data_IF_383237970757
#
_entry.id   IF_383237970757
#
_cell.length_a   1.000
_cell.length_b   1.000
_cell.length_c   1.000
_cell.angle_alpha   90.00
_cell.angle_beta   90.00
_cell.angle_gamma   90.00
#
_symmetry.space_group_name_H-M   'P 1'
#
loop_
_entity.id
_entity.type
_entity.pdbx_description
1 polymer ?
#
# COMPACT_ATOMS: atom_id res chain seq x y z
N UNK A 1 -5.82 -7.58 -1.60
CA UNK A 1 -4.56 -6.08 -1.75
C UNK A 1 -5.69 -5.14 -3.18
N UNK A 2 -5.59 -4.35 -3.60
CA UNK A 2 -5.87 -3.07 -4.51
C UNK A 2 -5.07 -2.50 -4.72
N UNK A 3 -4.39 -2.25 -6.29
CA UNK A 3 -3.55 -1.20 -6.31
C UNK A 3 -4.72 -0.26 -7.08
N UNK A 4 -3.97 0.95 -6.83
CA UNK A 4 -4.41 2.26 -7.71
C UNK A 4 -4.38 3.32 -8.36
N UNK A 5 -4.95 3.54 -9.18
CA UNK A 5 -4.18 4.19 -10.39
C UNK A 5 -4.52 5.37 -9.94
N UNK A 6 -3.17 6.57 -11.02
CA UNK A 6 -3.10 7.83 -10.86
C UNK A 6 -2.41 8.30 -9.40
N UNK A 7 -2.21 7.27 -8.62
CA UNK A 7 -2.17 8.33 -6.98
C UNK A 7 -1.29 7.20 -6.67
N UNK A 8 0.04 8.10 -6.11
CA UNK A 8 1.39 7.29 -6.52
C UNK A 8 2.61 7.94 -6.29
N UNK A 9 3.90 7.27 -5.54
CA UNK A 9 5.11 8.30 -5.92
C UNK A 9 5.76 8.32 -7.21
N UNK A 10 6.64 9.32 -7.63
CA UNK A 10 7.30 9.50 -8.60
C UNK A 10 8.69 9.04 -8.27
N UNK A 11 9.23 7.46 -9.09
CA UNK A 11 10.57 7.40 -8.94
C UNK A 11 11.33 7.72 -10.44
N UNK A 12 12.61 8.34 -10.58
CA UNK A 12 13.23 8.17 -11.38
C UNK A 12 14.33 7.96 -11.67
N UNK A 13 14.95 7.57 -12.27
CA UNK A 13 16.03 6.56 -11.73
C UNK A 13 17.36 7.35 -13.54
N UNK A 14 18.65 7.72 -13.07
CA UNK A 14 19.78 8.15 -13.95
C UNK A 14 20.56 7.71 -13.36
N UNK A 15 21.27 6.76 -14.56
CA UNK A 15 22.66 6.18 -14.61
C UNK A 15 23.96 7.26 -14.01
N UNK A 16 24.93 6.96 -13.85
CA UNK A 16 25.93 8.01 -13.06
C UNK A 16 27.29 7.04 -13.67
N UNK A 17 28.40 7.53 -13.49
CA UNK A 17 29.89 7.36 -13.30
C UNK A 17 29.92 6.70 -12.23
N UNK A 18 28.90 7.82 -10.75
CA UNK A 18 30.18 6.70 -9.71
C UNK A 18 29.46 5.72 -9.37
N UNK A 19 30.18 4.65 -9.02
CA UNK A 19 30.05 3.09 -8.27
C UNK A 19 29.17 3.20 -7.29
N UNK A 20 28.22 4.00 -7.22
CA UNK A 20 27.23 3.56 -5.89
C UNK A 20 25.48 4.27 -6.48
N UNK A 21 24.95 3.80 -5.59
CA UNK A 21 23.87 4.22 -5.33
C UNK A 21 23.38 5.64 -4.49
N UNK A 22 22.72 6.52 -5.16
CA UNK A 22 22.49 7.70 -4.42
C UNK A 22 21.10 7.24 -4.62
N UNK A 23 20.68 8.39 -3.34
CA UNK A 23 18.86 8.34 -3.50
C UNK A 23 18.77 10.07 -2.96
N UNK A 24 17.71 10.36 -3.30
CA UNK A 24 16.99 11.89 -3.47
C UNK A 24 15.98 11.67 -3.15
N UNK A 25 15.35 12.75 -2.03
CA UNK A 25 13.83 12.65 -2.00
C UNK A 25 13.76 13.90 -1.31
N UNK A 26 12.14 14.21 -1.91
CA UNK A 26 11.77 15.53 -1.70
C UNK A 26 11.44 15.76 0.00
N UNK A 27 11.46 14.71 0.63
CA UNK A 27 11.04 14.24 2.15
C UNK A 27 12.87 13.96 2.79
N UNK A 28 12.86 14.63 4.18
CA UNK A 28 14.13 14.02 4.82
C UNK A 28 14.15 12.43 5.54
N UNK A 29 14.23 11.90 4.78
CA UNK A 29 14.15 9.96 5.00
C UNK A 29 15.48 9.80 5.18
N UNK A 30 15.99 8.71 6.14
CA UNK A 30 17.45 8.18 6.14
C UNK A 30 17.77 7.10 5.08
N UNK A 31 18.50 8.01 4.22
CA UNK A 31 18.54 6.60 2.81
C UNK A 31 18.98 5.58 3.27
N UNK A 32 19.63 4.70 4.30
CA UNK A 32 20.25 3.69 4.07
C UNK A 32 18.63 2.70 4.86
N UNK A 33 17.39 3.16 5.70
CA UNK A 33 16.11 2.94 6.42
C UNK A 33 15.50 2.90 4.82
N UNK A 34 15.57 3.88 3.65
CA UNK A 34 14.75 4.16 2.77
C UNK A 34 14.52 2.33 1.81
N UNK A 35 13.24 2.02 2.27
CA UNK A 35 13.64 0.44 1.53
C UNK A 35 13.64 0.73 -0.03
N UNK A 36 13.64 1.84 -0.75
CA UNK A 36 14.00 2.17 -2.36
C UNK A 36 15.69 1.34 -2.60
N UNK A 37 16.25 2.80 -1.17
CA UNK A 37 17.47 2.46 -1.00
C UNK A 37 18.27 0.33 -0.94
N UNK A 38 17.51 -0.34 0.13
CA UNK A 38 17.58 -1.40 0.39
C UNK A 38 17.50 -2.25 -0.76
N UNK A 39 16.11 -1.54 -1.82
CA UNK A 39 16.10 -2.85 -2.40
C UNK A 39 17.00 -2.59 -3.73
N UNK A 40 17.38 -1.57 -4.07
CA UNK A 40 18.75 -1.27 -5.28
C UNK A 40 20.01 -1.80 -4.58
N UNK A 41 20.29 -1.82 -3.46
CA UNK A 41 21.38 -2.67 -2.84
C UNK A 41 21.34 -3.80 -2.73
N UNK A 42 20.37 -4.63 -2.18
CA UNK A 42 20.01 -6.21 -2.63
C UNK A 42 20.01 -6.55 -4.09
N UNK A 43 19.43 -5.58 -5.04
CA UNK A 43 19.23 -6.44 -6.25
C UNK A 43 20.74 -6.28 -6.79
N UNK A 44 21.40 -5.10 -6.69
CA UNK A 44 23.05 -4.99 -7.32
C UNK A 44 23.83 -6.22 -6.43
N UNK A 45 23.63 -6.30 -5.54
CA UNK A 45 24.41 -7.41 -5.12
C UNK A 45 23.98 -9.03 -5.06
N UNK A 46 22.49 -9.21 -5.36
CA UNK A 46 22.37 -10.40 -5.87
C UNK A 46 22.46 -10.58 -7.82
N UNK A 47 22.44 -9.82 -8.16
CA UNK A 47 22.69 -9.85 -9.81
C UNK A 47 23.80 -9.70 -9.93
N UNK A 48 25.44 -9.21 -8.75
CA UNK A 48 26.63 -9.43 -9.01
C UNK A 48 27.30 -7.88 -10.08
N UNK A 49 26.12 -6.60 -10.11
CA UNK A 49 26.36 -6.01 -10.61
C UNK A 49 26.72 -4.85 -10.04
N UNK A 50 28.23 -3.95 -10.46
CA UNK A 50 28.24 -3.18 -9.50
C UNK A 50 27.01 -2.06 -10.15
N UNK A 51 26.95 -1.05 -9.02
CA UNK A 51 25.48 -0.06 -9.14
C UNK A 51 26.10 1.19 -9.93
N UNK A 52 25.45 1.79 -10.20
CA UNK A 52 25.66 3.15 -10.91
C UNK A 52 24.79 3.66 -11.38
N UNK A 53 23.80 3.99 -10.09
CA UNK A 53 22.50 5.07 -10.42
C UNK A 53 22.05 5.60 -9.30
N UNK A 54 21.75 6.80 -9.59
CA UNK A 54 21.15 8.05 -8.90
C UNK A 54 19.44 7.73 -9.10
N UNK A 55 18.64 7.79 -8.21
CA UNK A 55 17.31 7.18 -7.81
C UNK A 55 16.68 8.70 -7.50
N UNK A 56 15.86 9.30 -7.58
CA UNK A 56 14.67 10.62 -7.10
C UNK A 56 13.58 10.28 -6.98
N UNK A 57 13.32 9.92 -5.70
CA UNK A 57 11.85 10.06 -5.42
C UNK A 57 11.30 11.28 -5.28
N UNK A 58 9.98 11.45 -5.60
CA UNK A 58 9.14 12.42 -5.46
C UNK A 58 7.96 12.03 -5.01
N UNK A 59 7.71 11.92 -3.16
CA UNK A 59 7.03 11.55 -2.29
C UNK A 59 5.54 12.07 -2.32
N UNK A 60 4.74 11.54 -2.81
CA UNK A 60 3.25 11.85 -2.77
C UNK A 60 2.11 11.46 -1.89
N UNK A 61 2.69 10.16 -1.38
CA UNK A 61 1.89 9.20 -0.25
C UNK A 61 2.67 9.30 0.55
N UNK A 62 1.76 9.64 1.74
CA UNK A 62 1.95 10.77 2.60
C UNK A 62 2.66 8.69 3.78
N UNK A 63 3.85 9.37 4.56
CA UNK A 63 4.66 7.90 5.29
C UNK A 63 3.97 7.21 6.45
N UNK A 64 3.92 6.55 6.87
CA UNK A 64 2.94 5.73 7.93
C UNK A 64 1.45 6.27 7.70
N UNK A 65 1.37 6.14 6.40
CA UNK A 65 -0.48 6.37 5.97
C UNK A 65 -0.78 4.65 5.59
N UNK A 66 -0.59 3.73 5.81
CA UNK A 66 -1.22 2.94 5.52
C UNK A 66 -1.87 2.28 4.25
N UNK A 67 -0.99 3.07 3.00
CA UNK A 67 -1.47 2.88 1.87
C UNK A 67 -0.19 2.07 0.97
N UNK A 68 0.97 1.37 1.89
CA UNK A 68 1.55 0.71 1.21
C UNK A 68 3.07 1.28 0.09
N UNK A 69 3.23 2.46 0.33
CA UNK A 69 3.94 3.21 -0.69
C UNK A 69 5.42 2.87 -0.34
N UNK A 70 6.03 2.82 0.55
CA UNK A 70 7.13 2.10 0.81
C UNK A 70 7.42 1.23 -0.26
N UNK A 71 6.36 0.02 0.43
CA UNK A 71 6.38 -1.28 -0.36
C UNK A 71 6.56 -1.19 -1.60
N UNK A 72 5.41 -0.61 -2.15
CA UNK A 72 5.64 -0.06 -3.91
C UNK A 72 6.77 0.29 -4.64
N UNK A 73 6.98 1.56 -4.06
CA UNK A 73 8.50 2.23 -4.22
C UNK A 73 9.39 0.65 -4.37
N UNK A 74 9.84 0.02 -3.13
CA UNK A 74 10.62 -1.01 -3.38
C UNK A 74 9.98 -1.81 -4.69
N UNK A 75 9.31 -2.09 -4.46
CA UNK A 75 8.88 -3.08 -5.68
C UNK A 75 8.91 -2.16 -7.35
N UNK A 76 9.12 -1.49 -7.42
CA UNK A 76 9.42 -0.12 -8.71
C UNK A 76 10.96 -0.86 -8.79
N UNK A 77 10.99 -0.14 -7.82
CA UNK A 77 12.56 -0.76 -7.41
C UNK A 77 13.70 -1.31 -8.11
N UNK A 78 12.99 -2.65 -7.91
CA UNK A 78 13.68 -3.57 -8.15
C UNK A 78 13.47 -4.36 -10.11
N UNK A 79 11.91 -3.97 -9.72
CA UNK A 79 11.48 -4.03 -11.37
C UNK A 79 11.88 -3.38 -12.45
N UNK A 80 12.09 -1.93 -12.08
CA UNK A 80 13.08 -0.90 -12.87
C UNK A 80 14.18 -1.22 -12.83
N UNK A 81 15.12 -1.70 -11.91
CA UNK A 81 16.56 -1.86 -12.11
C UNK A 81 16.58 -3.30 -12.85
N UNK A 82 15.90 -4.41 -12.79
CA UNK A 82 16.07 -5.71 -13.53
C UNK A 82 15.65 -5.38 -15.20
N UNK A 83 14.99 -4.49 -15.61
CA UNK A 83 14.40 -4.13 -16.71
C UNK A 83 15.73 -3.56 -17.27
N UNK A 84 16.30 -2.50 -16.64
CA UNK A 84 17.42 -1.45 -16.83
C UNK A 84 18.59 -2.00 -17.14
N UNK A 85 18.53 -3.29 -16.84
CA UNK A 85 19.96 -4.08 -16.46
C UNK A 85 19.41 -5.30 -17.27
N UNK A 86 18.77 -5.63 -18.20
CA UNK A 86 18.43 -7.02 -19.51
C UNK A 86 17.90 -7.63 -18.34
N UNK A 87 16.99 -7.68 -17.68
CA UNK A 87 16.53 -8.49 -16.31
C UNK A 87 17.25 -9.65 -15.85
N UNK A 88 18.58 -9.46 -15.41
CA UNK A 88 19.29 -10.52 -14.99
C UNK A 88 18.91 -11.49 -14.05
N UNK A 89 18.06 -10.99 -13.09
CA UNK A 89 16.94 -11.92 -12.39
C UNK A 89 15.63 -12.09 -13.18
N UNK A 90 15.07 -13.61 -12.50
CA UNK A 90 14.06 -14.17 -12.98
C UNK A 90 12.85 -13.71 -12.13
N UNK A 91 11.25 -13.50 -12.39
CA UNK A 91 10.82 -12.93 -11.59
C UNK A 91 10.56 -13.73 -10.48
N UNK A 92 10.67 -14.64 -10.18
CA UNK A 92 10.74 -15.82 -8.45
C UNK A 92 12.04 -14.90 -7.91
N UNK A 93 13.35 -14.81 -8.38
CA UNK A 93 14.39 -14.57 -7.60
C UNK A 93 13.70 -12.49 -7.31
N UNK A 94 13.24 -11.90 -7.80
CA UNK A 94 12.49 -10.99 -7.72
C UNK A 94 11.24 -10.67 -6.63
N UNK A 95 10.61 -11.90 -6.55
CA UNK A 95 9.81 -11.98 -5.44
C UNK A 95 10.38 -12.48 -3.97
N UNK A 96 11.60 -13.27 -4.80
CA UNK A 96 12.40 -13.56 -3.00
C UNK A 96 12.81 -12.44 -2.15
N UNK A 97 13.22 -11.47 -3.22
CA UNK A 97 14.12 -10.07 -2.87
C UNK A 97 13.07 -9.52 -2.15
N UNK A 98 11.75 -9.18 -2.95
CA UNK A 98 10.70 -8.16 -2.46
C UNK A 98 9.94 -8.83 -0.86
N UNK A 99 10.11 -10.06 -0.31
CA UNK A 99 9.42 -10.89 0.15
C UNK A 99 10.65 -10.52 1.07
N UNK A 100 11.95 -10.52 1.03
CA UNK A 100 12.84 -9.65 2.28
C UNK A 100 13.05 -8.91 2.82
N UNK A 101 12.19 -7.51 1.58
CA UNK A 101 12.44 -6.20 2.09
C UNK A 101 10.83 -6.17 2.73
N UNK A 102 9.70 -6.43 2.50
CA UNK A 102 8.74 -6.52 3.85
C UNK A 102 7.48 -7.21 2.82
N UNK A 103 6.74 -7.66 3.37
CA UNK A 103 5.44 -8.78 3.72
C UNK A 103 4.64 -8.12 2.61
N UNK A 104 3.98 -6.83 2.52
CA UNK A 104 3.34 -6.25 1.30
C UNK A 104 4.86 -5.81 -0.23
N UNK A 105 5.39 -5.69 -0.38
CA UNK A 105 6.16 -5.32 -1.30
C UNK A 105 5.99 -6.82 -2.14
N UNK A 106 5.87 -8.20 -1.92
CA UNK A 106 5.87 -8.85 -3.46
C UNK A 106 4.38 -8.36 -4.26
N UNK A 107 3.22 -8.12 -3.88
CA UNK A 107 1.99 -7.65 -3.90
C UNK A 107 2.41 -6.65 -5.10
N UNK A 108 3.13 -5.39 -4.92
CA UNK A 108 3.58 -4.55 -6.16
C UNK A 108 4.47 -4.88 -7.34
N UNK A 109 4.94 -6.04 -7.03
CA UNK A 109 5.26 -6.69 -8.48
C UNK A 109 4.05 -7.41 -9.01
N UNK A 110 3.33 -7.62 -8.66
CA UNK A 110 1.85 -8.25 -10.15
C UNK A 110 1.37 -7.49 -10.20
N UNK A 111 0.98 -6.07 -9.44
CA UNK A 111 0.10 -5.01 -9.84
C UNK A 111 -1.39 -4.81 -10.18
N UNK A 112 -1.73 -6.24 -9.85
CA UNK A 112 -3.38 -6.58 -10.23
C UNK A 112 -3.75 -6.78 -8.84
N UNK A 113 -4.71 -6.49 -8.60
CA UNK A 113 -6.07 -7.07 -7.34
C UNK A 113 -5.89 -8.47 -6.80
N UNK A 114 -5.34 -8.81 -5.45
CA UNK A 114 -5.34 -10.00 -5.42
C UNK A 114 -5.30 -10.11 -3.95
N UNK A 115 -5.97 -11.60 -3.90
CA UNK A 115 -5.73 -12.25 -2.65
C UNK A 115 -4.65 -12.39 -2.26
N UNK A 116 -4.14 -12.23 -0.76
CA UNK A 116 -2.56 -12.42 -0.01
C UNK A 116 -2.47 -12.53 1.14
N UNK A 117 -2.07 -13.90 0.83
CA UNK A 117 -2.22 -14.52 2.63
C UNK A 117 -0.78 -15.17 2.97
N UNK A 118 -0.48 -16.12 4.12
CA UNK A 118 1.12 -16.19 4.26
C UNK A 118 1.70 -15.23 4.84
N UNK A 119 2.57 -14.54 5.07
CA UNK A 119 3.35 -13.57 5.17
C UNK A 119 3.80 -12.30 4.34
N UNK A 120 2.80 -12.62 2.88
CA UNK A 120 2.61 -11.93 1.88
C UNK A 120 3.15 -12.31 0.98
N UNK A 121 3.68 -13.80 0.52
CA UNK A 121 4.37 -14.59 -0.54
C UNK A 121 3.26 -15.61 -1.22
N UNK A 122 2.50 -15.71 -0.50
CA UNK A 122 1.10 -16.49 -1.43
C UNK A 122 0.22 -15.69 -1.85
N UNK A 123 0.43 -15.35 -3.03
CA UNK A 123 -0.46 -14.03 -4.01
C UNK A 123 -1.13 -14.94 -5.09
N UNK A 124 -2.42 -14.78 -4.55
CA UNK A 124 -3.37 -15.01 -5.81
C UNK A 124 -4.36 -13.88 -7.00
N UNK A 125 -4.00 -13.72 -7.80
CA UNK A 125 -4.18 -12.41 -9.11
C UNK A 125 -5.78 -12.81 -8.56
N UNK A 126 -7.17 -11.39 -8.39
CA UNK A 126 -8.52 -11.54 -8.66
C UNK A 126 -8.76 -10.68 -9.67
N UNK A 127 -9.68 -11.45 -10.54
CA UNK A 127 -10.64 -10.80 -11.56
C UNK A 127 -11.67 -10.15 -11.21
N UNK A 128 -11.03 -9.17 -10.64
CA UNK A 128 -12.05 -8.26 -10.20
C UNK A 128 -12.60 -7.03 -11.25
N UNK A 129 -13.79 -7.22 -11.57
CA UNK A 129 -14.00 -5.82 -13.02
C UNK A 129 -14.74 -4.38 -11.77
N UNK A 130 -13.60 -4.11 -11.27
CA UNK A 130 -13.61 -2.71 -10.18
C UNK A 130 -14.17 -1.38 -10.64
N UNK A 131 -14.67 -0.86 -11.32
CA UNK A 131 -15.36 0.04 -12.13
C UNK A 131 -15.32 1.36 -11.19
N UNK A 132 -15.47 0.88 -9.99
CA UNK A 132 -15.99 2.11 -8.98
C UNK A 132 -15.04 2.77 -8.65
N UNK A 133 -15.07 4.02 -8.51
CA UNK A 133 -14.37 5.11 -7.89
C UNK A 133 -13.63 5.06 -6.22
N UNK A 134 -12.55 5.05 -6.15
CA UNK A 134 -11.99 5.19 -4.45
C UNK A 134 -11.92 6.80 -3.83
N UNK A 135 -12.37 6.90 -3.07
CA UNK A 135 -11.65 8.12 -1.99
C UNK A 135 -10.90 7.75 -1.24
N UNK A 136 -9.59 8.14 -1.30
CA UNK A 136 -8.79 8.16 -0.07
C UNK A 136 -8.81 9.01 0.77
N UNK A 137 -8.82 9.19 2.18
CA UNK A 137 -8.86 10.20 2.94
C UNK A 137 -7.07 9.63 3.66
N UNK A 138 -6.73 11.12 3.96
CA UNK A 138 -5.67 10.49 5.29
C UNK A 138 -5.77 12.42 6.06
N UNK A 139 -5.72 11.97 7.30
CA UNK A 139 -6.14 12.75 8.38
C UNK A 139 -4.82 13.50 9.08
N UNK A 140 -3.57 13.78 7.62
CA UNK A 140 -2.43 14.48 7.95
C UNK A 140 -1.84 14.09 9.28
N UNK A 141 -1.26 12.88 10.26
CA UNK A 141 -0.74 12.49 10.97
C UNK A 141 -0.45 10.81 10.71
N UNK A 142 0.20 10.12 11.06
CA UNK A 142 0.91 8.71 10.91
C UNK A 142 1.02 7.87 12.34
N UNK A 143 -0.30 7.12 12.07
CA UNK A 143 0.14 5.56 13.02
C UNK A 143 1.42 4.43 12.73
N UNK A 144 1.83 4.08 14.04
CA UNK A 144 3.17 3.06 13.95
C UNK A 144 2.53 2.44 13.69
N UNK A 145 2.98 1.47 12.57
CA UNK A 145 2.34 0.21 11.87
C UNK A 145 2.63 -1.24 13.38
N UNK A 146 3.69 -1.20 14.11
CA UNK A 146 4.40 -2.29 14.93
C UNK A 146 3.58 -1.64 16.39
N UNK A 147 3.28 -0.69 16.34
CA UNK A 147 2.15 -0.29 17.54
C UNK A 147 0.79 -0.58 17.13
N UNK A 148 0.26 -0.59 16.18
CA UNK A 148 -1.03 -1.34 15.50
C UNK A 148 -1.15 -2.61 15.70
N UNK A 149 -0.12 -3.46 15.09
CA UNK A 149 0.07 -4.75 15.73
C UNK A 149 -0.07 -5.17 16.71
N UNK A 150 0.79 -4.37 17.81
CA UNK A 150 0.66 -4.87 19.35
C UNK A 150 -0.39 -4.42 20.08
N UNK A 151 -1.30 -3.42 19.31
CA UNK A 151 -2.78 -3.64 20.15
C UNK A 151 -3.29 -4.55 19.70
N UNK A 152 -3.44 -4.79 18.39
CA UNK A 152 -4.18 -6.14 18.01
C UNK A 152 -3.67 -7.13 18.56
N UNK A 153 -2.02 -7.49 19.12
CA UNK A 153 -1.87 -8.83 19.76
C UNK A 153 -2.54 -8.94 21.09
N UNK A 154 -2.87 -7.51 21.80
CA UNK A 154 -3.57 -7.38 22.86
C UNK A 154 -4.39 -7.59 23.01
N UNK A 155 -5.55 -7.31 22.25
CA UNK A 155 -6.92 -7.49 22.11
C UNK A 155 -7.32 -8.93 21.93
N UNK A 156 -6.60 -9.95 20.82
CA UNK A 156 -6.54 -11.05 20.61
C UNK A 156 -5.90 -12.30 21.22
N UNK A 157 -5.06 -12.08 22.46
CA UNK A 157 -5.04 -13.31 23.27
C UNK A 157 -5.58 -13.75 24.17
N UNK A 158 -6.75 -13.75 23.76
CA UNK A 158 -7.47 -14.13 24.69
C UNK A 158 -8.15 -15.23 23.40
N UNK A 159 -7.97 -14.65 22.56
CA UNK A 159 -8.76 -15.51 21.01
C UNK A 159 -7.97 -16.20 19.90
N UNK A 160 -7.19 -16.78 20.47
CA UNK A 160 -5.44 -17.34 19.77
C UNK A 160 -6.00 -18.70 19.33
N UNK A 161 -6.86 -19.14 18.99
CA UNK A 161 -7.26 -20.90 18.99
C UNK A 161 -8.28 -20.83 17.63
N UNK A 162 -8.40 -19.92 17.05
CA UNK A 162 -9.40 -20.28 15.91
C UNK A 162 -8.45 -19.39 14.46
N UNK A 163 -7.65 -19.95 14.19
CA UNK A 163 -6.97 -19.65 12.82
C UNK A 163 -8.23 -19.73 11.61
N UNK A 164 -8.77 -19.18 11.29
CA UNK A 164 -9.80 -18.81 10.02
C UNK A 164 -8.77 -19.01 8.86
N UNK A 165 -8.87 -20.21 8.26
CA UNK A 165 -8.29 -20.93 6.93
C UNK A 165 -9.44 -20.28 6.07
N UNK A 166 -8.94 -18.92 5.32
CA UNK A 166 -9.88 -17.97 4.81
C UNK A 166 -9.93 -18.95 3.26
N UNK A 167 -11.34 -18.90 2.42
CA UNK A 167 -11.86 -19.74 1.50
C UNK A 167 -11.63 -18.17 0.48
N UNK A 168 -10.85 -18.13 -0.58
CA UNK A 168 -11.06 -17.33 -1.64
C UNK A 168 -11.50 -17.24 -2.38
N UNK A 169 -12.99 -18.38 -1.80
CA UNK A 169 -14.13 -17.76 -2.98
C UNK A 169 -14.92 -17.60 -1.70
N UNK A 170 -15.09 -16.91 -0.74
CA UNK A 170 -15.94 -16.58 0.10
C UNK A 170 -15.37 -14.82 0.12
N UNK A 171 -13.73 -14.78 0.33
CA UNK A 171 -13.58 -13.31 0.15
C UNK A 171 -13.90 -12.93 -1.44
N UNK A 172 -13.69 -13.48 -2.22
CA UNK A 172 -13.99 -12.75 -3.89
C UNK A 172 -16.07 -12.46 -3.62
N UNK A 173 -16.53 -13.12 -2.85
CA UNK A 173 -17.74 -12.63 -2.79
C UNK A 173 -18.21 -11.45 -1.82
N UNK A 174 -17.64 -11.42 -0.77
CA UNK A 174 -17.79 -10.76 0.21
C UNK A 174 -16.94 -9.41 -0.41
N UNK A 175 -16.28 -9.15 -1.18
CA UNK A 175 -15.44 -8.15 -2.43
C UNK A 175 -16.54 -7.81 -3.70
N UNK A 176 -16.90 -8.63 -3.74
CA UNK A 176 -18.17 -8.11 -4.94
C UNK A 176 -19.23 -7.73 -4.03
N UNK A 177 -19.80 -8.16 -2.90
CA UNK A 177 -20.75 -7.15 -2.20
C UNK A 177 -20.82 -6.24 -1.83
N UNK A 178 -19.04 -5.46 -1.55
CA UNK A 178 -18.82 -4.06 -0.91
C UNK A 178 -18.48 -4.50 0.45
N UNK A 179 -18.37 -5.92 1.12
CA UNK A 179 -18.01 -5.75 2.59
C UNK A 179 -16.23 -6.42 2.46
N UNK A 180 -15.76 -5.05 2.89
CA UNK A 180 -14.19 -4.78 3.15
C UNK A 180 -14.33 -4.81 4.67
N UNK A 181 -13.66 -5.82 5.58
CA UNK A 181 -13.85 -5.66 6.90
C UNK A 181 -11.88 -5.15 6.97
N UNK A 182 -11.65 -4.85 7.97
CA UNK A 182 -9.89 -4.50 8.19
C UNK A 182 -10.54 -4.91 10.12
N UNK A 183 -9.42 -5.94 10.24
CA UNK A 183 -9.36 -6.13 11.83
C UNK A 183 -8.91 -5.14 12.79
N UNK A 184 -8.32 -4.28 12.11
CA UNK A 184 -7.20 -3.05 12.77
C UNK A 184 -8.24 -2.10 13.20
N UNK A 185 -9.51 -2.21 12.53
CA UNK A 185 -10.73 -1.18 13.02
C UNK A 185 -11.17 -1.33 14.16
N UNK A 186 -11.04 -2.65 15.25
CA UNK A 186 -10.98 -2.56 16.06
C UNK A 186 -10.02 -2.11 17.54
N UNK A 187 -9.11 -1.82 17.27
CA UNK A 187 -7.72 -1.42 17.85
C UNK A 187 -7.54 0.09 17.66
N UNK A 188 -7.48 0.19 16.37
CA UNK A 188 -7.23 1.91 15.74
C UNK A 188 -8.65 2.85 16.53
N UNK A 189 -9.76 2.69 15.66
CA UNK A 189 -10.93 3.60 16.16
C UNK A 189 -11.12 3.43 17.73
N UNK A 190 -11.23 2.65 18.64
CA UNK A 190 -11.43 3.01 19.79
C UNK A 190 -10.29 4.59 20.26
N UNK A 191 -8.67 3.70 19.40
CA UNK A 191 -7.74 5.16 20.25
C UNK A 191 -7.50 6.19 19.30
N UNK A 192 -8.51 6.32 17.98
CA UNK A 192 -8.87 7.42 17.11
C UNK A 192 -10.31 7.16 16.61
N UNK A 193 -10.97 7.94 17.75
CA UNK A 193 -12.35 8.01 17.69
C UNK A 193 -12.72 8.90 16.10
N UNK A 194 -12.31 10.06 15.73
CA UNK A 194 -12.02 10.50 14.63
C UNK A 194 -12.26 9.80 13.25
N UNK A 195 -10.91 8.44 13.22
CA UNK A 195 -10.91 7.68 12.29
C UNK A 195 -12.50 7.14 11.72
N UNK A 196 -13.51 6.71 12.99
CA UNK A 196 -14.74 6.11 12.97
C UNK A 196 -15.88 7.31 12.57
N UNK A 197 -15.44 8.24 12.92
CA UNK A 197 -16.42 9.32 12.69
C UNK A 197 -16.28 9.73 11.14
N UNK A 198 -15.23 9.83 10.57
CA UNK A 198 -15.19 9.89 9.26
C UNK A 198 -15.35 8.66 8.30
N UNK A 199 -15.37 7.66 9.28
CA UNK A 199 -16.00 6.41 8.17
C UNK A 199 -17.47 6.41 7.94
N UNK A 200 -18.00 6.73 9.12
CA UNK A 200 -19.59 7.18 9.42
C UNK A 200 -19.70 7.82 8.34
N UNK A 201 -19.35 9.34 8.29
CA UNK A 201 -19.21 10.19 7.19
C UNK A 201 -19.07 9.69 5.65
N UNK A 202 -18.47 8.91 5.13
CA UNK A 202 -18.04 8.05 3.98
C UNK A 202 -19.29 7.84 3.35
N UNK A 203 -19.72 7.17 4.64
CA UNK A 203 -21.30 6.15 4.32
C UNK A 203 -22.43 7.08 4.16
N UNK A 204 -22.48 8.20 4.61
CA UNK A 204 -23.75 9.13 5.10
C UNK A 204 -23.41 9.48 3.54
N UNK A 205 -22.76 10.06 3.03
CA UNK A 205 -22.38 10.81 1.25
C UNK A 205 -22.26 9.78 0.37
N UNK A 206 -22.49 8.37 0.78
CA UNK A 206 -22.96 7.79 -0.26
C UNK A 206 -22.01 6.89 -1.02
N UNK A 207 -21.02 6.68 -0.09
CA UNK A 207 -20.04 5.66 -0.33
C UNK A 207 -20.59 4.35 -0.23
N UNK A 208 -20.46 3.11 -1.46
CA UNK A 208 -21.15 1.57 -1.09
C UNK A 208 -20.28 0.75 0.08
N UNK A 209 -19.51 1.05 0.59
CA UNK A 209 -18.43 0.35 1.45
C UNK A 209 -17.50 2.03 1.79
N UNK A 210 -16.74 1.47 3.20
CA UNK A 210 -15.67 2.83 3.86
C UNK A 210 -15.06 1.85 4.78
N UNK A 211 -13.53 2.05 4.72
CA UNK A 211 -12.98 1.26 6.19
C UNK A 211 -11.91 1.78 6.20
N UNK A 212 -10.79 1.40 6.96
CA UNK A 212 -9.27 1.89 7.18
C UNK A 212 -8.68 0.83 6.13
N UNK A 213 -7.49 1.68 6.18
CA UNK A 213 -6.29 1.04 4.89
C UNK A 213 -5.33 0.56 5.99
N UNK A 214 -5.03 -0.43 5.85
CA UNK A 214 -3.87 -1.12 6.34
C UNK A 214 -3.85 -0.88 7.98
N UNK A 215 -2.98 -0.94 8.26
CA UNK A 215 -2.59 -0.47 9.64
C UNK A 215 -2.80 1.38 10.05
N UNK A 216 -3.85 1.83 8.78
CA UNK A 216 -3.92 3.52 9.18
C UNK A 216 -2.74 4.04 8.92
N UNK A 217 -3.37 5.61 8.66
CA UNK A 217 -4.60 6.32 9.30
C UNK A 217 -5.50 6.54 8.58
N UNK A 218 -4.85 5.85 7.04
CA UNK A 218 -5.66 6.69 6.04
C UNK A 218 -7.27 5.33 5.77
N UNK A 219 -8.35 6.18 5.43
CA UNK A 219 -9.65 5.36 5.02
C UNK A 219 -10.01 5.66 3.68
N UNK A 220 -10.41 4.39 3.41
CA UNK A 220 -10.87 5.26 2.12
C UNK A 220 -12.74 4.54 1.44
N UNK A 221 -13.21 5.32 0.95
CA UNK A 221 -14.49 5.11 0.88
C UNK A 221 -14.69 4.89 -0.99
N UNK A 222 -15.91 3.98 -1.04
CA UNK A 222 -16.04 3.05 -2.65
C UNK A 222 -16.95 4.08 -3.21
N UNK A 223 -17.25 4.24 -4.25
CA UNK A 223 -18.30 5.27 -4.87
C UNK A 223 -18.53 4.92 -6.14
N UNK A 224 -19.84 4.30 -6.74
CA UNK A 224 -20.57 4.49 -8.21
C UNK A 224 -20.27 5.45 -9.23
N UNK A 225 -20.29 6.14 -8.46
CA UNK A 225 -19.90 7.47 -9.51
C UNK A 225 -18.99 8.64 -9.14
N UNK A 226 -17.94 9.17 -9.80
CA UNK A 226 -17.29 10.02 -9.67
C UNK A 226 -17.14 11.07 -8.99
N UNK A 227 -18.43 11.75 -9.46
CA UNK A 227 -18.99 13.24 -8.60
C UNK A 227 -19.63 12.65 -7.76
N UNK A 228 -19.84 11.40 -7.01
CA UNK A 228 -20.59 11.41 -5.69
C UNK A 228 -19.19 11.42 -5.00
N UNK A 229 -18.01 10.99 -4.81
CA UNK A 229 -16.81 10.86 -4.81
C UNK A 229 -16.18 12.33 -4.25
N UNK A 230 -16.64 13.19 -5.53
CA UNK A 230 -16.00 14.61 -5.65
C UNK A 230 -16.79 15.48 -4.16
N UNK A 231 -17.96 14.66 -4.43
CA UNK A 231 -18.80 15.81 -3.47
C UNK A 231 -18.29 15.45 -1.77
N UNK A 232 -18.01 13.76 -1.62
CA UNK A 232 -17.33 13.72 -0.22
C UNK A 232 -16.26 14.24 -0.62
N UNK A 233 -15.01 14.39 -1.52
CA UNK A 233 -14.19 14.76 -1.13
C UNK A 233 -13.80 16.48 -0.61
N UNK A 234 -14.82 17.12 -1.44
CA UNK A 234 -15.23 18.51 -1.03
C UNK A 234 -15.26 18.64 0.90
N UNK A 235 -15.84 17.64 0.70
CA UNK A 235 -16.38 18.06 2.52
C UNK A 235 -15.12 17.65 3.43
N UNK A 236 -14.85 16.78 3.50
CA UNK A 236 -13.45 16.23 4.05
C UNK A 236 -12.03 17.25 3.81
N UNK A 237 -12.34 17.96 2.35
CA UNK A 237 -10.71 18.58 2.76
C UNK A 237 -11.24 20.53 3.13
N UNK A 238 -12.37 20.53 3.39
CA UNK A 238 -12.79 21.71 4.12
C UNK A 238 -12.66 21.31 5.53
N UNK A 239 -12.68 20.28 6.06
CA UNK A 239 -11.98 19.72 7.50
C UNK A 239 -10.49 19.74 7.62
N UNK A 240 -9.81 20.06 6.76
CA UNK A 240 -8.31 19.60 6.83
C UNK A 240 -7.41 18.01 6.75
N UNK A 241 -8.87 17.15 5.59
CA UNK A 241 -8.06 15.90 5.73
C UNK A 241 -7.28 15.69 4.08
N UNK A 242 -6.25 15.64 3.98
CA UNK A 242 -5.77 15.08 2.38
C UNK A 242 -7.05 14.08 1.42
N UNK A 243 -6.92 14.72 0.32
CA UNK A 243 -7.78 13.80 -0.23
C UNK A 243 -7.43 13.46 -1.73
N UNK A 244 -7.65 11.94 -2.00
CA UNK A 244 -7.19 11.38 -3.57
C UNK A 244 -8.65 10.88 -4.15
N UNK A 245 -9.13 11.00 -5.34
CA UNK A 245 -10.05 10.36 -5.95
C UNK A 245 -9.16 9.49 -6.97
N UNK A 246 -9.48 8.38 -6.83
CA UNK A 246 -8.70 7.24 -8.05
C UNK A 246 -9.92 5.99 -8.28
N UNK A 247 -9.16 5.04 -9.13
CA UNK A 247 -9.56 4.11 -9.59
C UNK A 247 -8.65 3.11 -9.40
N UNK A 248 -9.44 1.57 -9.45
CA UNK A 248 -8.64 0.16 -9.36
C UNK A 248 -7.46 0.13 -10.05
N UNK A 249 -6.04 -0.01 -10.57
CA UNK A 249 -5.48 -1.07 -11.92
C UNK A 249 -6.15 -2.03 -11.94
N UNK A 250 -6.30 -2.35 -13.26
CA UNK A 250 -7.18 -3.28 -13.92
C UNK A 250 -5.60 -4.30 -14.23
#
# INVERSE_FOLDING_TARGET
>A
MVPLKSFGDTLTFSQTQKKKITLHCNLFLPQKQNLIWKAADLFFKTARLTPSYSIRLQKNIPVGAGLGGGSSNAATTLSTLNKLYRSPLSFQELEKLALHLGSDVPFFLYAHPAYVSGRGEKIKPLHLPLKEWFLILNPGFSISTPWAYAQWDKANRANSLTKRRGDVKKYTFFLKKGHWENDFEKVIFPAYPKLEEAKKILMTQGASSAGLSGSGPSLYGVFEKKKMAERAANYFNQHNWLTWITQARR
#
